data_IF_177581742762
#
_entry.id   IF_177581742762
#
_cell.length_a   1.000
_cell.length_b   1.000
_cell.length_c   1.000
_cell.angle_alpha   90.00
_cell.angle_beta   90.00
_cell.angle_gamma   90.00
#
_symmetry.space_group_name_H-M   'P 1'
#
loop_
_entity.id
_entity.type
_entity.pdbx_description
1 polymer ?
#
# COMPACT_ATOMS: atom_id res chain seq x y z
N UNK A 1 -5.23 -28.60 -11.26
CA UNK A 1 -3.82 -28.62 -11.28
C UNK A 1 -3.18 -29.73 -11.66
N UNK A 2 -1.55 -29.66 -12.19
CA UNK A 2 -1.50 -30.60 -12.72
C UNK A 2 -0.98 -32.02 -11.87
N UNK A 3 -0.63 -33.24 -11.69
CA UNK A 3 -0.71 -33.58 -10.58
C UNK A 3 0.79 -34.19 -10.39
N UNK A 4 1.14 -33.24 -8.96
CA UNK A 4 2.93 -33.10 -8.78
C UNK A 4 2.91 -33.96 -8.03
N UNK A 5 3.90 -35.10 -7.80
CA UNK A 5 4.32 -36.30 -7.31
C UNK A 5 4.29 -35.71 -5.88
N UNK A 6 3.35 -36.61 -4.80
CA UNK A 6 2.90 -36.14 -3.49
C UNK A 6 4.10 -37.15 -2.70
N UNK A 7 4.79 -36.55 -2.09
CA UNK A 7 6.16 -37.04 -0.89
C UNK A 7 4.96 -36.85 0.32
N UNK A 8 5.02 -37.93 1.16
CA UNK A 8 4.34 -38.65 2.14
C UNK A 8 5.26 -37.59 3.62
N UNK A 9 5.57 -36.62 4.08
CA UNK A 9 5.78 -36.30 5.33
C UNK A 9 4.72 -36.91 6.82
N UNK A 10 5.44 -37.02 7.77
CA UNK A 10 4.73 -37.46 8.83
C UNK A 10 5.27 -36.14 9.81
N UNK A 11 3.78 -35.49 10.38
CA UNK A 11 4.31 -34.44 11.02
C UNK A 11 3.29 -34.13 12.76
N UNK A 12 3.89 -34.05 13.43
CA UNK A 12 3.23 -33.52 14.60
C UNK A 12 2.18 -32.06 14.44
N UNK A 13 0.99 -32.11 14.72
CA UNK A 13 0.46 -30.76 14.66
C UNK A 13 -0.14 -30.57 16.42
N UNK A 14 -0.14 -29.07 16.66
CA UNK A 14 -1.18 -28.86 17.72
C UNK A 14 -1.94 -29.12 17.55
N UNK A 15 -2.63 -29.29 18.99
CA UNK A 15 -4.05 -29.81 19.02
C UNK A 15 -5.24 -28.60 18.39
N UNK A 16 -5.18 -27.21 18.32
CA UNK A 16 -6.02 -26.48 17.82
C UNK A 16 -5.40 -26.42 16.46
N UNK A 17 -4.59 -26.27 16.00
CA UNK A 17 -4.42 -26.71 14.47
C UNK A 17 -4.49 -27.94 13.99
N UNK A 18 -5.05 -28.51 14.62
CA UNK A 18 -6.15 -30.06 14.00
C UNK A 18 -7.47 -29.33 13.79
N UNK A 19 -7.49 -28.93 14.58
CA UNK A 19 -9.26 -28.38 14.69
C UNK A 19 -9.24 -27.14 13.19
N UNK A 20 -8.66 -26.54 13.19
CA UNK A 20 -8.43 -25.65 12.46
C UNK A 20 -8.46 -26.35 10.82
N UNK A 21 -7.32 -27.59 10.44
CA UNK A 21 -7.57 -28.30 9.43
C UNK A 21 -9.43 -28.88 9.88
N UNK A 22 -9.92 -29.90 10.53
CA UNK A 22 -11.01 -30.08 10.99
C UNK A 22 -11.74 -29.11 10.12
N UNK A 23 -12.09 -27.98 10.57
CA UNK A 23 -13.23 -26.87 10.32
C UNK A 23 -13.19 -26.39 8.49
N UNK A 24 -11.80 -26.53 7.88
CA UNK A 24 -11.24 -26.44 6.56
C UNK A 24 -12.10 -27.48 5.74
N UNK A 25 -11.99 -28.80 6.80
CA UNK A 25 -12.18 -29.85 5.60
C UNK A 25 -13.73 -29.79 5.37
N UNK A 26 -14.47 -29.47 6.67
CA UNK A 26 -16.02 -29.65 6.77
C UNK A 26 -16.24 -28.51 6.05
N UNK A 27 -15.79 -27.32 6.35
CA UNK A 27 -16.45 -25.89 5.29
C UNK A 27 -16.48 -26.02 3.73
N UNK A 28 -15.46 -26.78 3.44
CA UNK A 28 -14.65 -26.23 1.67
C UNK A 28 -14.62 -27.38 1.50
N UNK A 29 -15.19 -29.24 1.91
CA UNK A 29 -14.40 -30.44 1.57
C UNK A 29 -12.82 -30.51 0.97
N UNK A 30 -11.85 -29.72 1.84
CA UNK A 30 -10.59 -30.07 1.53
C UNK A 30 -10.11 -30.74 2.23
N UNK A 31 -9.44 -32.32 1.59
CA UNK A 31 -8.37 -32.50 2.28
C UNK A 31 -6.92 -31.98 2.97
N UNK A 32 -6.54 -31.90 4.43
CA UNK A 32 -5.88 -31.98 4.99
C UNK A 32 -4.16 -31.85 3.77
N UNK A 33 -3.80 -32.24 3.11
CA UNK A 33 -3.09 -32.77 2.27
C UNK A 33 -2.68 -31.23 1.33
N UNK A 34 -4.12 -31.10 0.48
CA UNK A 34 -4.44 -30.21 -0.43
C UNK A 34 -4.76 -28.54 0.22
N UNK A 35 -5.23 -28.44 1.91
CA UNK A 35 -5.14 -27.71 2.49
C UNK A 35 -3.67 -26.52 3.30
N UNK A 36 -3.10 -28.13 3.67
CA UNK A 36 -1.57 -27.46 3.80
C UNK A 36 -0.52 -26.74 2.46
N UNK A 37 -0.84 -27.54 1.72
CA UNK A 37 0.11 -27.39 0.32
C UNK A 37 -0.15 -25.97 -0.31
N UNK A 38 -1.58 -26.10 -0.06
CA UNK A 38 -2.00 -24.62 -0.26
C UNK A 38 -1.40 -23.41 0.45
N UNK A 39 -1.77 -23.72 1.42
CA UNK A 39 -0.77 -22.60 2.40
C UNK A 39 0.72 -22.26 1.72
N UNK A 40 1.45 -23.74 2.01
CA UNK A 40 2.71 -23.32 1.32
C UNK A 40 3.10 -22.70 0.02
N UNK A 41 2.00 -22.86 -0.61
CA UNK A 41 2.28 -22.43 -2.49
C UNK A 41 1.87 -21.23 -2.27
N UNK A 42 0.98 -20.60 -1.20
CA UNK A 42 0.22 -19.31 -1.40
C UNK A 42 1.04 -18.42 -0.58
N UNK A 43 1.64 -18.56 0.66
CA UNK A 43 2.62 -17.78 1.30
C UNK A 43 4.47 -18.22 1.53
N UNK A 44 4.60 -19.74 1.37
CA UNK A 44 6.00 -19.72 1.21
C UNK A 44 7.00 -19.04 0.25
N UNK A 45 6.46 -19.12 -0.83
CA UNK A 45 6.78 -18.03 -1.98
C UNK A 45 6.45 -17.21 -2.46
N UNK A 46 6.30 -16.31 -1.43
CA UNK A 46 5.65 -14.49 -1.80
C UNK A 46 6.68 -13.99 -2.68
N UNK A 47 6.56 -13.26 -3.50
CA UNK A 47 7.49 -12.21 -4.85
C UNK A 47 7.38 -11.11 -3.44
N UNK A 48 9.08 -10.97 -3.44
CA UNK A 48 9.41 -9.94 -2.70
C UNK A 48 9.03 -8.73 -2.32
N UNK A 49 8.38 -8.09 -3.64
CA UNK A 49 7.49 -6.79 -3.77
C UNK A 49 6.46 -7.20 -2.44
N UNK A 50 5.35 -8.23 -3.07
CA UNK A 50 4.42 -8.34 -2.39
C UNK A 50 4.56 -8.69 -0.75
N UNK A 51 5.47 -9.51 -0.49
CA UNK A 51 6.41 -9.69 1.07
C UNK A 51 6.40 -8.41 1.56
N UNK A 52 7.06 -7.67 0.77
CA UNK A 52 7.34 -5.88 1.70
C UNK A 52 6.05 -4.98 1.64
N UNK A 53 5.00 -5.45 1.18
CA UNK A 53 3.58 -4.45 1.06
C UNK A 53 2.66 -5.37 1.70
N UNK A 54 2.79 -6.39 2.11
CA UNK A 54 1.98 -7.25 3.16
C UNK A 54 3.19 -6.62 4.32
N UNK A 55 3.83 -7.28 5.08
CA UNK A 55 4.79 -6.26 5.72
C UNK A 55 4.24 -4.67 6.51
N UNK A 56 4.43 -3.77 5.46
CA UNK A 56 4.33 -2.18 5.70
C UNK A 56 2.89 -2.61 6.02
N UNK A 57 1.98 -3.15 5.53
CA UNK A 57 0.76 -3.15 6.37
C UNK A 57 0.41 -3.59 7.51
N UNK A 58 0.64 -4.77 7.72
CA UNK A 58 1.09 -5.27 9.08
C UNK A 58 1.79 -4.48 9.97
N UNK A 59 2.59 -3.63 9.64
CA UNK A 59 3.57 -2.38 10.99
C UNK A 59 2.30 -1.31 10.73
N UNK A 60 1.91 -0.62 9.78
CA UNK A 60 0.91 0.43 10.14
C UNK A 60 -0.08 -0.04 11.20
N UNK A 61 -0.92 -1.70 11.24
CA UNK A 61 -2.29 -1.94 11.88
C UNK A 61 -1.11 -2.21 13.07
N UNK A 62 -0.23 -2.56 13.13
CA UNK A 62 0.49 -2.44 14.60
C UNK A 62 0.67 -1.39 15.39
N UNK A 63 0.91 -0.72 14.16
CA UNK A 63 1.60 0.51 15.19
C UNK A 63 0.03 1.29 15.57
N UNK A 64 -1.43 0.77 14.94
CA UNK A 64 -2.59 1.78 15.04
C UNK A 64 -3.21 1.14 16.67
N UNK A 65 -2.88 -0.19 16.54
CA UNK A 65 -3.77 -1.28 17.08
C UNK A 65 -2.44 -0.73 18.84
N UNK A 66 -1.37 -0.61 18.99
CA UNK A 66 -0.74 -0.59 20.07
C UNK A 66 -1.39 0.87 20.67
N UNK A 67 -1.98 2.18 19.93
CA UNK A 67 -2.38 3.37 20.14
C UNK A 67 -3.68 3.17 21.08
N UNK A 68 -4.20 2.08 20.16
CA UNK A 68 -5.71 2.12 20.61
C UNK A 68 -5.98 1.16 21.91
N UNK A 69 -4.88 -0.22 22.27
CA UNK A 69 -4.72 -0.51 23.19
C UNK A 69 -4.23 0.12 24.61
N UNK A 70 -3.25 1.20 24.35
CA UNK A 70 -2.96 2.15 25.29
C UNK A 70 -4.00 3.21 26.15
N UNK A 71 -5.27 3.05 25.76
CA UNK A 71 -6.58 3.98 25.67
C UNK A 71 -7.63 2.96 25.94
N UNK A 72 -7.85 1.78 25.62
CA UNK A 72 -8.85 0.93 25.46
C UNK A 72 -9.07 0.71 27.24
N UNK A 73 -10.41 0.07 27.51
CA UNK A 73 -10.86 -0.11 28.49
C UNK A 73 -10.62 -1.86 28.65
N UNK A 74 -10.72 -2.88 29.79
CA UNK A 74 -10.37 -3.74 29.86
C UNK A 74 -10.74 -5.12 29.23
N UNK A 75 -12.26 -4.80 29.13
CA UNK A 75 -12.86 -5.95 27.67
C UNK A 75 -12.60 -5.46 26.13
N UNK A 76 -12.54 -4.42 25.69
CA UNK A 76 -11.84 -3.94 24.48
C UNK A 76 -10.72 -4.13 24.38
N UNK A 77 -9.54 -4.30 24.92
CA UNK A 77 -8.10 -4.43 25.22
C UNK A 77 -7.98 -6.20 24.62
N UNK A 78 -8.74 -6.72 25.04
CA UNK A 78 -8.71 -8.30 24.93
C UNK A 78 -8.91 -8.51 23.52
N UNK A 79 -9.90 -7.77 22.61
CA UNK A 79 -10.45 -8.28 21.64
C UNK A 79 -9.00 -7.69 20.29
N UNK A 80 -8.16 -6.41 21.21
CA UNK A 80 -7.61 -5.69 20.43
C UNK A 80 -6.69 -6.43 20.48
N UNK A 81 -6.00 -7.43 21.76
CA UNK A 81 -4.81 -7.79 21.96
C UNK A 81 -4.30 -9.30 21.31
N UNK A 82 -5.86 -9.97 21.02
CA UNK A 82 -6.24 -10.66 20.00
C UNK A 82 -5.82 -10.45 18.24
N UNK A 83 -6.30 -8.90 17.42
CA UNK A 83 -5.98 -8.82 16.76
C UNK A 83 -5.09 -8.37 16.34
N UNK A 84 -3.95 -7.87 17.35
CA UNK A 84 -2.65 -7.39 17.27
C UNK A 84 -1.61 -8.66 17.50
N UNK A 85 -1.82 -9.94 17.54
CA UNK A 85 -1.19 -11.23 18.09
C UNK A 85 -1.36 -11.71 16.72
N UNK A 86 -2.51 -11.28 15.74
CA UNK A 86 -3.06 -12.08 14.63
C UNK A 86 -1.86 -11.62 13.65
N UNK A 87 -1.69 -9.93 13.75
CA UNK A 87 -0.77 -9.08 12.47
C UNK A 87 0.59 -9.73 12.96
N UNK A 88 0.88 -9.55 14.50
CA UNK A 88 2.57 -9.79 14.89
C UNK A 88 2.97 -11.37 14.40
N UNK A 89 2.17 -12.06 14.40
CA UNK A 89 2.21 -13.29 14.01
C UNK A 89 2.56 -13.29 11.90
N UNK A 90 1.45 -12.62 11.75
CA UNK A 90 1.90 -12.58 10.04
C UNK A 90 2.99 -11.81 9.95
N UNK A 91 3.53 -10.64 10.19
CA UNK A 91 4.91 -10.34 10.24
C UNK A 91 5.58 -10.84 10.78
N UNK A 92 5.61 -11.43 11.54
CA UNK A 92 6.84 -12.33 11.60
C UNK A 92 6.99 -13.27 11.10
N UNK A 93 6.07 -14.26 10.05
CA UNK A 93 6.44 -14.86 8.91
C UNK A 93 6.71 -14.41 7.88
N UNK A 94 6.47 -13.51 7.77
CA UNK A 94 6.79 -12.49 6.43
C UNK A 94 7.85 -12.05 6.50
N UNK A 95 8.61 -12.24 8.17
CA UNK A 95 10.27 -11.42 8.44
C UNK A 95 10.80 -12.30 9.18
N UNK A 96 11.00 -13.56 8.21
CA UNK A 96 11.63 -14.94 8.54
C UNK A 96 11.95 -15.01 9.52
N UNK A 97 10.88 -15.54 10.62
CA UNK A 97 10.65 -15.57 11.95
C UNK A 97 11.12 -15.10 12.89
N UNK A 98 11.37 -13.44 12.30
CA UNK A 98 12.00 -12.24 13.63
C UNK A 98 10.79 -11.36 13.16
N UNK A 99 10.22 -11.08 15.05
CA UNK A 99 9.78 -10.09 15.57
C UNK A 99 9.58 -8.66 14.95
N UNK A 100 8.93 -7.85 14.26
CA UNK A 100 9.23 -6.53 14.25
C UNK A 100 9.07 -5.79 15.93
N UNK A 101 10.67 -5.07 15.78
CA UNK A 101 10.90 -4.36 17.05
C UNK A 101 9.92 -2.79 16.82
N UNK A 102 9.51 -2.53 18.19
CA UNK A 102 8.91 -1.40 18.70
C UNK A 102 9.77 -0.14 18.03
N UNK A 103 11.06 0.11 17.58
CA UNK A 103 11.68 0.60 17.17
C UNK A 103 11.20 0.62 15.66
N UNK A 104 11.03 -0.68 14.65
CA UNK A 104 10.86 -0.81 13.70
C UNK A 104 9.08 -0.43 13.43
N UNK A 105 8.46 -0.43 14.22
CA UNK A 105 6.96 -0.02 14.32
C UNK A 105 7.08 1.78 14.52
N UNK A 106 7.94 2.45 14.95
CA UNK A 106 8.25 3.97 15.32
C UNK A 106 8.82 4.62 14.24
N UNK A 107 9.80 3.94 13.38
CA UNK A 107 10.50 3.84 12.41
C UNK A 107 9.20 4.38 11.10
N UNK A 108 9.73 5.69 10.76
CA UNK A 108 9.43 6.90 9.62
C UNK A 108 9.47 5.72 8.24
N UNK A 109 8.65 5.68 7.00
CA UNK A 109 8.61 5.27 5.94
C UNK A 109 10.31 5.23 5.38
N UNK A 110 11.12 3.75 5.07
CA UNK A 110 11.98 3.75 4.56
C UNK A 110 12.24 4.39 3.27
N UNK A 111 12.55 5.39 2.87
CA UNK A 111 13.40 6.30 1.73
C UNK A 111 14.37 5.70 0.95
N UNK A 112 13.65 5.77 -0.39
CA UNK A 112 14.46 5.22 -1.64
C UNK A 112 14.83 6.60 -2.60
N UNK A 113 15.60 5.92 -3.12
CA UNK A 113 16.45 7.18 -4.13
C UNK A 113 16.26 6.56 -5.45
N UNK A 114 15.85 7.38 -6.54
CA UNK A 114 15.33 7.03 -7.65
C UNK A 114 15.95 8.16 -8.73
N UNK A 115 16.92 8.15 -9.58
CA UNK A 115 17.88 8.60 -10.60
C UNK A 115 16.73 8.92 -11.70
N UNK A 116 16.68 10.72 -11.47
CA UNK A 116 15.71 11.40 -12.88
C UNK A 116 16.89 11.92 -14.24
N UNK A 117 15.81 12.22 -15.17
CA UNK A 117 17.04 13.03 -16.10
C UNK A 117 17.73 13.85 -16.03
N UNK A 118 17.19 14.95 -14.47
CA UNK A 118 18.11 15.95 -14.00
C UNK A 118 17.94 15.97 -12.56
N UNK A 119 18.45 15.03 -11.66
CA UNK A 119 18.29 15.01 -10.60
C UNK A 119 17.52 13.52 -9.92
N UNK A 120 16.88 13.75 -8.77
CA UNK A 120 16.69 12.58 -8.39
C UNK A 120 15.35 12.68 -7.07
N UNK A 121 14.01 11.48 -7.18
CA UNK A 121 13.20 11.67 -6.48
C UNK A 121 13.56 10.47 -5.07
N UNK A 122 13.35 11.57 -3.93
CA UNK A 122 13.12 10.71 -2.90
C UNK A 122 11.40 10.44 -2.27
N UNK A 123 11.10 8.93 -2.38
CA UNK A 123 10.06 8.68 -1.96
C UNK A 123 9.87 7.14 -0.83
N UNK A 124 8.96 6.96 -0.45
CA UNK A 124 8.85 5.85 0.44
C UNK A 124 9.46 4.70 -0.23
N UNK A 125 10.08 3.63 0.23
CA UNK A 125 10.13 2.59 -0.40
C UNK A 125 9.24 1.52 -1.04
N UNK A 126 8.11 1.78 0.13
CA UNK A 126 6.66 1.16 -0.52
C UNK A 126 6.09 1.43 -1.43
N UNK A 127 6.05 2.71 -2.54
CA UNK A 127 5.33 2.94 -2.86
C UNK A 127 5.37 2.21 -4.34
N UNK A 128 4.45 1.67 -4.88
CA UNK A 128 4.24 1.16 -6.28
C UNK A 128 4.92 1.85 -7.70
N UNK A 129 6.16 1.71 -8.27
CA UNK A 129 6.40 1.98 -9.38
C UNK A 129 6.23 1.80 -10.63
N UNK A 130 5.10 2.98 -11.40
CA UNK A 130 4.15 2.36 -12.57
C UNK A 130 4.79 2.28 -13.96
N UNK A 131 5.97 3.12 -13.90
CA UNK A 131 6.97 3.00 -15.45
C UNK A 131 8.11 2.85 -15.36
N UNK A 132 8.65 2.24 -14.24
CA UNK A 132 9.84 1.96 -13.89
C UNK A 132 10.91 2.60 -14.67
N UNK A 133 10.54 2.02 -16.35
CA UNK A 133 11.42 2.28 -17.43
C UNK A 133 11.89 3.70 -17.69
N UNK A 134 10.72 4.67 -17.56
CA UNK A 134 10.76 6.28 -17.81
C UNK A 134 11.46 7.23 -16.79
N UNK A 135 11.61 6.68 -16.02
CA UNK A 135 12.72 7.37 -14.83
C UNK A 135 13.70 8.31 -15.17
N UNK A 136 14.63 7.67 -16.08
CA UNK A 136 15.91 8.74 -16.18
C UNK A 136 15.64 9.19 -17.42
N UNK A 137 14.34 8.93 -17.90
CA UNK A 137 14.03 9.87 -19.52
C UNK A 137 12.81 11.38 -19.13
N UNK A 138 12.73 11.10 -17.62
CA UNK A 138 11.80 12.26 -16.71
C UNK A 138 12.14 12.68 -16.12
N UNK A 139 11.60 14.00 -16.04
CA UNK A 139 12.07 15.12 -15.06
C UNK A 139 10.96 15.02 -13.74
N UNK A 140 10.05 14.85 -13.97
CA UNK A 140 9.22 15.29 -13.13
C UNK A 140 8.39 13.74 -13.09
N UNK A 141 7.64 13.40 -11.40
CA UNK A 141 6.85 12.06 -10.98
C UNK A 141 5.37 12.71 -10.39
N UNK A 142 4.94 11.75 -10.53
CA UNK A 142 3.28 12.07 -9.73
C UNK A 142 2.96 10.46 -9.18
N UNK A 143 1.91 10.90 -8.37
CA UNK A 143 1.34 9.66 -7.27
C UNK A 143 0.26 9.63 -7.67
N UNK A 144 -0.71 8.70 -7.83
CA UNK A 144 -1.84 8.31 -8.11
C UNK A 144 -2.17 7.78 -6.50
N UNK A 145 -3.20 8.70 -5.84
CA UNK A 145 -3.63 8.75 -4.87
C UNK A 145 -5.14 8.50 -4.68
N UNK A 146 -5.79 7.29 -3.63
CA UNK A 146 -7.27 7.42 -3.39
C UNK A 146 -7.80 8.52 -2.26
N UNK A 147 -9.07 9.24 -2.07
CA UNK A 147 -9.61 9.23 -1.48
C UNK A 147 -10.33 8.37 -0.40
N UNK A 148 -10.11 8.03 0.77
CA UNK A 148 -10.52 6.79 1.23
C UNK A 148 -9.61 5.85 1.09
N UNK A 149 -8.73 5.85 0.76
CA UNK A 149 -7.36 4.74 0.08
C UNK A 149 -7.12 3.62 1.54
N UNK A 150 -6.70 4.36 2.25
CA UNK A 150 -6.41 3.34 3.65
C UNK A 150 -7.76 2.34 3.74
N UNK A 151 -8.96 2.97 3.65
CA UNK A 151 -10.06 2.34 3.92
C UNK A 151 -10.46 0.68 2.79
N UNK A 152 -9.91 1.54 1.86
CA UNK A 152 -10.18 0.16 0.52
C UNK A 152 -8.78 -1.08 0.21
N UNK A 153 -7.30 -0.60 1.04
CA UNK A 153 -5.80 -0.71 1.22
C UNK A 153 -5.41 -0.86 -0.50
N UNK A 154 -5.69 1.04 -0.56
CA UNK A 154 -4.90 1.10 -2.16
C UNK A 154 -3.57 1.72 -1.29
N UNK A 155 -2.34 1.28 -2.46
CA UNK A 155 -1.39 2.16 -2.03
C UNK A 155 -0.99 3.01 -3.14
N UNK A 156 -0.14 3.71 -2.84
CA UNK A 156 0.69 5.12 -3.39
C UNK A 156 1.17 4.31 -4.37
N UNK A 157 0.62 4.65 -6.00
CA UNK A 157 1.02 4.38 -7.19
C UNK A 157 2.11 5.22 -7.96
N UNK A 158 3.12 5.51 -7.85
CA UNK A 158 4.02 6.49 -8.17
C UNK A 158 4.13 6.47 -9.97
N UNK A 159 4.04 7.32 -10.73
CA UNK A 159 4.45 7.60 -12.21
C UNK A 159 5.86 8.65 -12.55
N UNK A 160 6.38 8.66 -13.36
CA UNK A 160 7.22 9.43 -13.98
C UNK A 160 6.38 10.05 -15.19
N UNK A 161 6.83 11.01 -15.58
CA UNK A 161 6.13 12.06 -16.42
C UNK A 161 6.80 13.52 -16.66
N UNK A 162 6.84 13.97 -17.88
CA UNK A 162 7.40 15.67 -18.27
C UNK A 162 7.05 17.02 -18.40
N UNK A 163 5.50 16.48 -17.09
CA UNK A 163 4.94 17.75 -16.48
C UNK A 163 5.13 18.00 -15.44
N UNK A 164 4.43 19.28 -14.68
CA UNK A 164 5.44 19.25 -13.66
C UNK A 164 3.78 19.61 -12.41
N UNK A 165 2.61 19.61 -13.32
CA UNK A 165 1.45 19.82 -12.65
C UNK A 165 0.80 19.40 -13.06
N UNK A 166 -0.52 18.53 -12.63
CA UNK A 166 -1.49 17.89 -13.05
C UNK A 166 -2.57 18.59 -13.71
N UNK A 167 -2.67 20.23 -13.57
CA UNK A 167 -3.40 20.89 -14.93
C UNK A 167 -2.52 21.02 -16.54
N UNK A 168 -1.38 20.18 -16.55
CA UNK A 168 -0.50 20.49 -17.64
C UNK A 168 -0.70 19.13 -18.36
N UNK A 169 -1.39 18.33 -17.86
CA UNK A 169 -1.34 17.49 -18.55
C UNK A 169 -1.89 16.93 -20.09
N UNK A 170 -1.35 16.31 -20.52
CA UNK A 170 -2.37 16.51 -22.21
C UNK A 170 -3.74 15.73 -21.82
N UNK A 171 -4.66 15.80 -22.72
CA UNK A 171 -6.03 15.20 -22.57
C UNK A 171 -6.21 13.76 -22.49
N UNK A 172 -6.29 12.83 -21.27
CA UNK A 172 -5.87 11.27 -21.22
C UNK A 172 -4.78 10.21 -20.84
N UNK A 173 -4.14 11.50 -20.35
CA UNK A 173 -3.02 11.44 -19.98
C UNK A 173 -2.84 10.54 -18.21
N UNK A 174 -3.81 10.70 -17.43
CA UNK A 174 -4.64 10.20 -16.83
C UNK A 174 -4.87 8.99 -16.60
N UNK A 175 -5.72 8.53 -17.45
CA UNK A 175 -6.63 7.24 -18.34
C UNK A 175 -5.15 6.20 -18.54
N UNK A 176 -3.80 6.58 -19.19
CA UNK A 176 -2.80 6.38 -19.60
C UNK A 176 -1.93 6.06 -18.29
N UNK A 177 -1.84 6.74 -17.29
CA UNK A 177 -1.45 6.39 -16.04
C UNK A 177 -2.16 5.27 -15.49
N UNK A 178 -3.36 5.35 -15.14
CA UNK A 178 -4.79 4.17 -14.88
C UNK A 178 -4.54 2.75 -15.57
N UNK A 179 -4.05 2.90 -16.40
CA UNK A 179 -4.39 1.70 -17.37
C UNK A 179 -2.49 0.95 -17.05
N UNK A 180 -1.40 1.91 -16.70
CA UNK A 180 -0.69 1.55 -16.35
C UNK A 180 -0.11 1.06 -14.74
N UNK A 181 -1.09 1.86 -14.01
CA UNK A 181 -1.24 1.20 -12.58
C UNK A 181 -2.48 -0.22 -12.75
N UNK A 182 -3.52 -0.59 -13.20
CA UNK A 182 -3.72 -1.71 -13.35
C UNK A 182 -2.92 -2.69 -13.81
N UNK A 183 -2.18 -2.42 -14.60
CA UNK A 183 -0.76 -3.60 -14.91
C UNK A 183 -0.17 -3.87 -13.83
N UNK A 184 0.55 -2.64 -13.13
CA UNK A 184 1.69 -3.09 -12.06
C UNK A 184 0.70 -3.01 -10.66
N UNK A 185 -0.59 -3.07 -10.10
CA UNK A 185 -1.70 -3.52 -9.58
C UNK A 185 -2.72 -3.92 -9.73
N UNK A 186 -3.15 -4.92 -10.07
CA UNK A 186 -3.97 -4.95 -11.14
C UNK A 186 -5.67 -5.00 -10.20
N UNK A 187 -5.42 -4.95 -8.61
CA UNK A 187 -6.90 -4.89 -7.85
C UNK A 187 -6.90 -3.42 -8.04
N UNK A 188 -6.39 -2.40 -8.73
CA UNK A 188 -6.76 -1.28 -9.08
C UNK A 188 -7.65 -1.21 -9.98
N UNK A 189 -7.79 -2.23 -10.88
CA UNK A 189 -9.40 -2.49 -11.63
C UNK A 189 -10.44 -2.26 -10.88
N UNK A 190 -10.70 -2.82 -10.04
CA UNK A 190 -11.62 -3.10 -8.54
C UNK A 190 -11.97 -1.61 -8.40
N UNK A 191 -10.92 -0.58 -8.25
CA UNK A 191 -11.19 0.01 -7.42
C UNK A 191 -11.63 1.54 -8.56
N UNK A 192 -11.28 1.73 -9.68
CA UNK A 192 -11.73 2.14 -11.17
C UNK A 192 -13.05 1.79 -10.91
N UNK A 193 -13.65 0.30 -10.51
CA UNK A 193 -15.39 0.39 -10.77
C UNK A 193 -15.67 0.77 -9.85
N UNK A 194 -15.14 1.18 -8.22
CA UNK A 194 -16.06 1.26 -7.14
C UNK A 194 -16.23 2.84 -6.91
N UNK A 195 -15.55 3.72 -8.47
CA UNK A 195 -16.13 5.31 -7.91
C UNK A 195 -17.25 5.98 -8.11
N UNK A 196 -17.46 6.91 -7.48
CA UNK A 196 -18.87 7.28 -8.04
C UNK A 196 -18.51 8.84 -8.48
N UNK A 197 -19.54 9.03 -9.08
CA UNK A 197 -19.49 10.15 -9.92
C UNK A 197 -20.57 11.35 -9.05
N UNK A 198 -20.46 12.45 -8.09
CA UNK A 198 -21.39 13.56 -8.24
C UNK A 198 -22.32 13.67 -8.72
N UNK A 199 -23.59 14.06 -8.07
CA UNK A 199 -25.05 13.95 -8.91
C UNK A 199 -25.51 15.64 -8.27
N UNK A 200 -25.30 16.50 -9.09
CA UNK A 200 -25.34 18.14 -8.68
C UNK A 200 -27.04 18.03 -8.40
N UNK A 201 -27.24 18.71 -7.47
CA UNK A 201 -28.88 19.14 -7.62
C UNK A 201 -29.44 20.26 -7.98
N UNK A 202 -30.11 19.89 -9.09
CA UNK A 202 -30.78 21.14 -10.08
C UNK A 202 -31.35 22.27 -9.17
N UNK A 203 -32.20 22.12 -8.32
CA UNK A 203 -33.22 22.50 -7.33
C UNK A 203 -32.00 23.03 -5.95
N UNK A 204 -31.17 22.52 -5.82
CA UNK A 204 -30.59 23.61 -4.71
C UNK A 204 -28.97 23.48 -5.21
N UNK A 205 -28.69 24.93 -5.68
CA UNK A 205 -26.90 25.23 -6.22
C UNK A 205 -25.80 24.80 -4.93
N UNK A 206 -24.99 24.26 -5.67
CA UNK A 206 -24.12 23.54 -4.74
C UNK A 206 -24.14 22.61 -3.37
N UNK A 207 -25.66 22.14 -3.70
CA UNK A 207 -25.78 20.47 -2.87
C UNK A 207 -25.77 19.45 -3.92
N UNK A 208 -24.97 18.19 -3.43
CA UNK A 208 -25.36 16.97 -3.97
C UNK A 208 -26.53 16.29 -3.49
N UNK A 209 -27.33 15.29 -4.71
CA UNK A 209 -27.93 14.71 -4.12
C UNK A 209 -27.56 12.98 -3.78
N UNK A 210 -26.17 12.44 -4.00
CA UNK A 210 -25.64 11.43 -3.53
C UNK A 210 -24.25 11.90 -2.78
N UNK A 211 -24.12 12.66 -2.32
CA UNK A 211 -23.18 13.30 -1.08
C UNK A 211 -22.58 12.62 -0.10
N UNK A 212 -23.20 11.55 0.34
CA UNK A 212 -22.82 10.86 1.65
C UNK A 212 -22.10 9.43 0.69
N UNK A 213 -22.60 9.30 -0.29
CA UNK A 213 -22.36 7.88 -1.33
C UNK A 213 -21.03 8.35 -2.27
N UNK A 214 -20.89 9.47 -2.37
CA UNK A 214 -19.23 9.77 -2.74
C UNK A 214 -18.58 10.29 -2.37
N UNK A 215 -18.79 10.94 -1.23
CA UNK A 215 -17.87 11.08 0.05
C UNK A 215 -17.16 9.14 0.54
N UNK A 216 -18.40 8.58 0.62
CA UNK A 216 -17.92 7.18 1.19
C UNK A 216 -17.08 6.36 0.16
N UNK A 217 -17.10 6.72 -1.01
CA UNK A 217 -16.58 6.19 -2.30
C UNK A 217 -14.77 6.45 -2.36
N UNK A 218 -14.54 5.57 -3.22
CA UNK A 218 -12.56 5.59 -3.33
C UNK A 218 -12.98 6.76 -4.76
N UNK A 219 -12.37 8.03 -4.41
CA UNK A 219 -12.11 8.78 -5.13
C UNK A 219 -10.71 8.92 -6.47
N UNK A 220 -10.09 8.37 -7.27
CA UNK A 220 -8.87 8.39 -7.77
C UNK A 220 -8.41 9.56 -8.01
N UNK A 221 -7.15 10.41 -7.49
CA UNK A 221 -6.55 11.62 -7.88
C UNK A 221 -5.43 11.57 -8.27
N UNK A 222 -4.30 12.50 -8.88
CA UNK A 222 -3.38 12.53 -9.75
C UNK A 222 -2.69 13.72 -8.81
N UNK A 223 -1.52 13.60 -8.26
CA UNK A 223 -0.62 14.40 -7.51
C UNK A 223 0.67 14.40 -8.00
N UNK A 224 1.14 15.81 -8.29
CA UNK A 224 2.65 16.21 -8.77
C UNK A 224 3.52 16.14 -7.34
N UNK A 225 4.57 15.35 -7.94
CA UNK A 225 5.33 15.10 -6.44
C UNK A 225 6.02 16.74 -6.07
N UNK A 226 6.44 17.10 -4.95
CA UNK A 226 7.47 18.41 -4.61
C UNK A 226 8.48 18.45 -5.49
N UNK A 227 9.04 19.52 -6.18
CA UNK A 227 10.50 19.94 -6.08
C UNK A 227 10.61 20.18 -5.02
N UNK A 228 11.62 20.29 -4.53
CA UNK A 228 12.30 20.62 -3.66
C UNK A 228 13.27 22.53 -3.99
N UNK A 229 12.71 22.94 -3.06
CA UNK A 229 12.93 24.71 -3.54
C UNK A 229 11.39 25.38 -4.32
N UNK A 230 10.46 24.79 -4.33
CA UNK A 230 9.79 25.40 -5.14
C UNK A 230 9.29 26.50 -4.57
N UNK A 231 9.17 28.11 -5.18
CA UNK A 231 8.94 28.96 -4.31
C UNK A 231 7.10 29.16 -4.20
N UNK A 232 6.14 28.38 -4.67
CA UNK A 232 4.71 28.31 -4.28
C UNK A 232 4.70 27.75 -3.10
N UNK A 233 5.71 27.17 -2.34
CA UNK A 233 5.65 26.42 -1.04
C UNK A 233 6.44 27.03 -0.12
N UNK A 234 5.87 27.45 1.14
CA UNK A 234 6.96 27.88 2.42
C UNK A 234 8.32 27.45 2.38
N UNK A 235 8.73 27.79 3.47
CA UNK A 235 10.32 27.18 3.22
C UNK A 235 10.10 26.22 4.05
N UNK A 236 10.01 25.91 4.90
CA UNK A 236 9.56 24.78 6.26
C UNK A 236 8.96 23.88 5.63
N UNK A 237 7.99 23.92 3.91
CA UNK A 237 7.26 22.89 3.82
C UNK A 237 7.64 21.43 3.88
N UNK A 238 7.50 20.78 4.49
CA UNK A 238 7.29 19.20 4.44
C UNK A 238 6.27 18.78 3.48
N UNK A 239 6.76 17.75 2.47
CA UNK A 239 6.29 17.21 1.59
C UNK A 239 5.55 16.21 2.44
N UNK A 240 4.30 15.57 1.96
CA UNK A 240 3.68 14.47 2.26
C UNK A 240 5.13 12.82 1.69
N UNK A 241 4.93 12.58 2.85
CA UNK A 241 6.18 10.82 3.76
C UNK A 241 7.05 11.34 2.79
N UNK A 242 7.70 12.20 2.70
CA UNK A 242 8.96 13.19 2.71
C UNK A 242 8.90 12.96 1.20
N UNK A 243 8.20 12.64 0.29
CA UNK A 243 8.37 12.47 -1.22
C UNK A 243 8.96 13.58 -1.58
N UNK A 244 10.14 14.05 -2.68
CA UNK A 244 10.34 15.02 -3.14
C UNK A 244 11.38 14.72 -4.29
N UNK A 245 11.20 15.97 -5.04
CA UNK A 245 12.57 16.06 -6.13
C UNK A 245 13.37 16.57 -5.94
N UNK A 246 14.37 16.44 -6.01
CA UNK A 246 15.90 17.34 -5.69
C UNK A 246 16.69 17.20 -7.23
N UNK A 247 16.86 18.61 -7.49
CA UNK A 247 17.58 18.57 -9.10
C UNK A 247 19.43 18.86 -8.74
N UNK A 248 19.49 18.10 -9.80
CA UNK A 248 21.27 17.98 -9.52
C UNK A 248 22.19 19.35 -9.14
N UNK A 249 21.50 20.10 -9.52
CA UNK A 249 22.34 21.83 -9.20
C UNK A 249 21.76 21.99 -8.05
N UNK A 250 20.90 21.71 -6.77
CA UNK A 250 21.07 22.20 -5.99
C UNK A 250 21.98 20.89 -4.99
N UNK A 251 23.31 22.37 -4.79
CA UNK A 251 24.29 21.72 -3.91
C UNK A 251 23.74 21.83 -2.40
N UNK A 252 23.73 19.98 -1.88
CA UNK A 252 23.57 19.50 -1.07
C UNK A 252 25.06 20.21 0.31
N UNK A 253 24.71 21.40 0.93
CA UNK A 253 25.20 21.64 2.04
C UNK A 253 24.65 20.69 3.43
N UNK A 254 25.22 19.53 3.84
CA UNK A 254 25.21 19.42 4.59
C UNK A 254 26.26 19.61 5.60
N UNK A 255 25.86 20.39 6.49
CA UNK A 255 26.56 20.81 7.79
C UNK A 255 26.56 19.87 8.28
N UNK A 256 27.85 19.33 8.37
CA UNK A 256 28.39 18.18 9.82
C UNK A 256 27.81 18.55 11.36
#
# INVERSE_FOLDING_TARGET
MPNDKQDKLTTDLAEGNRAILDNLKEENNWKYGYSINTMISTFGNLPKTVKLYFLSLCKQKLKELNKRMDVAGEFEFKDLEKEHAAYDAIAKFLNNGTRISLEDLKAEPTLKKITLQDGYLICPDDWIVINPEDAQKCLYAGVIECRNGAKYGIPHLLYFCNYRYGRDYPKGFDEMMERKAVSAYPRFKEILAKQVTPIDDPDNPGMMLNADEWMEAPTIGHFAIYVQGDPTRPKDYQPPAGARIVRANVNEDWED
#
